data_IF_129716763928
#
_entry.id   IF_129716763928
#
_cell.length_a   1.000
_cell.length_b   1.000
_cell.length_c   1.000
_cell.angle_alpha   90.00
_cell.angle_beta   90.00
_cell.angle_gamma   90.00
#
_symmetry.space_group_name_H-M   'P 1'
#
loop_
_entity.id
_entity.type
_entity.pdbx_description
1 polymer ?
#
# COMPACT_ATOMS: atom_id res chain seq x y z
N UNK A 1 -0.88 -1.59 -18.71
CA UNK A 1 -0.91 -2.29 -18.13
C UNK A 1 -0.71 -1.65 -16.88
N UNK A 2 -1.67 -2.22 -16.28
CA UNK A 2 -2.36 -2.04 -14.50
C UNK A 2 -3.94 -1.84 -14.52
N UNK A 3 -4.87 -2.23 -15.67
CA UNK A 3 -5.87 -2.39 -15.70
C UNK A 3 -6.90 -2.53 -14.21
N UNK A 4 -6.32 -3.62 -13.69
CA UNK A 4 -7.37 -3.69 -12.26
C UNK A 4 -6.87 -3.15 -10.95
N UNK A 5 -5.64 -2.47 -11.38
CA UNK A 5 -5.37 -1.01 -10.59
C UNK A 5 -6.26 0.19 -10.95
N UNK A 6 -6.23 0.48 -11.64
CA UNK A 6 -7.14 1.48 -12.44
C UNK A 6 -8.31 1.60 -12.00
N UNK A 7 -9.11 0.37 -12.54
CA UNK A 7 -10.66 -0.37 -12.22
C UNK A 7 -10.83 -0.03 -10.72
N UNK A 8 -10.05 -1.06 -9.73
CA UNK A 8 -9.97 -0.48 -8.28
C UNK A 8 -9.95 0.73 -7.63
N UNK A 9 -8.99 1.67 -8.20
CA UNK A 9 -8.92 3.04 -7.83
C UNK A 9 -9.69 4.07 -8.50
N UNK A 10 -10.11 3.79 -9.39
CA UNK A 10 -11.87 4.17 -10.10
C UNK A 10 -12.81 4.15 -9.27
N UNK A 11 -13.31 3.37 -8.91
CA UNK A 11 -14.52 2.39 -8.21
C UNK A 11 -14.34 3.14 -6.47
N UNK A 12 -13.41 3.80 -6.08
CA UNK A 12 -13.07 4.50 -4.87
C UNK A 12 -14.35 5.92 -5.10
N UNK A 13 -15.00 5.82 -4.33
CA UNK A 13 -15.85 7.38 -4.25
C UNK A 13 -15.85 8.82 -3.23
N UNK A 14 -14.54 9.34 -4.15
CA UNK A 14 -13.56 10.23 -4.29
C UNK A 14 -12.44 9.92 -3.42
N UNK A 15 -11.13 11.54 -3.19
CA UNK A 15 -10.14 11.31 -2.14
C UNK A 15 -10.36 11.27 -0.91
N UNK A 16 -9.55 10.67 -0.41
CA UNK A 16 -9.15 10.85 0.91
C UNK A 16 -8.07 11.35 1.68
N UNK A 17 -8.15 12.27 2.44
CA UNK A 17 -6.54 12.71 3.12
C UNK A 17 -5.68 11.61 3.51
N UNK A 18 -4.64 11.31 3.69
CA UNK A 18 -3.85 10.84 3.94
C UNK A 18 -3.52 11.14 5.69
N UNK A 19 -3.83 10.64 6.73
CA UNK A 19 -3.44 11.36 8.30
C UNK A 19 -2.01 10.70 8.62
N UNK A 20 -1.71 9.20 8.26
CA UNK A 20 0.01 8.98 8.95
C UNK A 20 -0.05 8.05 8.22
N UNK A 21 1.11 7.65 7.57
CA UNK A 21 2.32 6.39 6.97
C UNK A 21 3.16 5.75 7.39
N UNK A 22 2.95 4.61 8.10
CA UNK A 22 4.47 3.81 8.36
C UNK A 22 4.89 2.85 7.57
N UNK A 23 6.18 3.15 7.19
CA UNK A 23 6.37 2.33 6.51
C UNK A 23 7.57 1.35 7.68
N UNK A 24 7.74 -0.18 7.92
CA UNK A 24 7.87 -0.68 8.78
C UNK A 24 8.55 -2.12 7.99
N UNK A 25 9.24 -2.78 8.46
CA UNK A 25 10.27 -3.87 7.70
C UNK A 25 9.32 -4.95 7.05
N UNK A 26 8.69 -5.22 7.81
CA UNK A 26 7.35 -6.00 6.85
C UNK A 26 6.18 -5.79 6.23
N UNK A 27 5.79 -4.47 6.58
CA UNK A 27 4.32 -3.84 6.31
C UNK A 27 4.39 -2.18 6.20
N UNK A 28 3.73 -2.32 5.06
CA UNK A 28 3.43 -0.36 5.17
C UNK A 28 2.00 -0.04 5.55
N UNK A 29 1.87 0.70 6.39
CA UNK A 29 0.27 0.42 7.17
C UNK A 29 -0.12 2.29 6.45
N UNK A 30 -1.56 2.93 6.13
CA UNK A 30 -1.87 4.22 5.85
C UNK A 30 -2.77 3.97 6.52
N UNK A 31 -3.21 5.18 7.33
CA UNK A 31 -4.28 5.62 8.04
C UNK A 31 -4.91 7.20 7.21
N UNK A 32 -5.98 6.81 6.77
CA UNK A 32 -6.95 7.67 5.36
C UNK A 32 -8.70 7.76 6.29
N UNK A 33 -9.58 7.55 5.99
CA UNK A 33 -10.99 7.59 6.12
C UNK A 33 -10.94 6.00 6.97
N UNK A 34 -10.00 4.93 6.48
CA UNK A 34 -9.80 4.15 7.15
C UNK A 34 -8.38 3.49 6.74
N UNK A 35 -8.01 2.27 8.21
CA UNK A 35 -6.71 1.37 7.53
C UNK A 35 -6.43 0.66 6.57
N UNK A 36 -4.88 1.06 6.04
CA UNK A 36 -4.56 -0.09 5.09
C UNK A 36 -3.00 -0.69 5.25
N UNK A 37 -3.10 -1.63 5.38
CA UNK A 37 -1.97 -2.32 4.80
C UNK A 37 -1.99 -3.27 3.67
N UNK A 38 -0.56 -3.01 3.37
CA UNK A 38 0.33 -3.63 2.06
C UNK A 38 1.84 -4.62 2.88
N UNK A 39 2.27 -5.36 2.32
CA UNK A 39 3.74 -6.04 2.58
C UNK A 39 4.07 -4.93 2.01
N UNK A 40 5.83 -4.80 2.63
CA UNK A 40 6.18 -3.70 2.38
C UNK A 40 7.43 -4.88 1.35
N UNK A 41 7.60 -4.68 0.18
CA UNK A 41 9.24 -5.51 -0.63
C UNK A 41 10.06 -4.95 0.37
N UNK A 42 10.94 -5.54 0.35
CA UNK A 42 12.29 -6.07 0.59
C UNK A 42 13.43 -6.79 -1.08
N UNK A 43 14.57 -5.44 -1.18
CA UNK A 43 15.40 -6.59 -2.01
C UNK A 43 15.78 -7.72 -1.50
N UNK A 44 15.72 -8.92 -2.12
CA UNK A 44 15.90 -9.80 -1.20
C UNK A 44 17.74 -10.07 -1.24
N UNK A 45 17.36 -10.01 0.50
CA UNK A 45 18.75 -10.05 1.15
C UNK A 45 19.63 -11.39 0.28
N UNK A 46 20.60 -10.89 0.29
CA UNK A 46 21.74 -11.93 -0.30
C UNK A 46 21.76 -13.26 0.19
N UNK A 47 20.78 -13.62 1.86
CA UNK A 47 21.31 -14.85 2.06
C UNK A 47 20.09 -15.90 1.96
N UNK A 48 19.01 -15.27 1.70
CA UNK A 48 17.51 -15.84 1.36
C UNK A 48 17.92 -16.07 -0.52
N UNK A 49 18.58 -17.53 -1.09
CA UNK A 49 17.89 -17.91 -1.88
C UNK A 49 16.62 -18.85 -1.82
#
# INVERSE_FOLDING_TARGET
MTRILDDLISSLSGDSVVRELHTCVFWTAVLSKHCGLASTFHEPHPYHK
#
